data_IF_003187548103
#
_entry.id   IF_003187548103
#
_cell.length_a   1.000
_cell.length_b   1.000
_cell.length_c   1.000
_cell.angle_alpha   90.00
_cell.angle_beta   90.00
_cell.angle_gamma   90.00
#
_symmetry.space_group_name_H-M   'P 1'
#
loop_
_entity.id
_entity.type
_entity.pdbx_description
1 polymer ?
#
# COMPACT_ATOMS: atom_id res chain seq x y z
N UNK A 1 -6.13 37.26 -3.78
CA UNK A 1 -5.70 36.18 -2.36
C UNK A 1 -4.56 34.94 -2.55
N UNK A 2 -3.40 35.41 -2.11
CA UNK A 2 -2.56 34.66 -1.87
C UNK A 2 -3.58 33.17 -1.26
N UNK A 3 -2.93 32.27 -2.12
CA UNK A 3 -3.49 31.16 -2.05
C UNK A 3 -2.41 30.66 -0.58
N UNK A 4 -2.47 30.23 0.73
CA UNK A 4 -2.08 29.76 1.62
C UNK A 4 -1.54 28.00 0.99
N UNK A 5 -0.06 27.86 0.77
CA UNK A 5 0.37 26.69 0.32
C UNK A 5 0.44 25.64 1.11
N UNK A 6 -0.95 25.09 1.53
CA UNK A 6 -0.91 24.29 3.12
C UNK A 6 -0.44 22.64 2.55
N UNK A 7 0.00 21.86 2.94
CA UNK A 7 0.29 20.39 3.13
C UNK A 7 -1.25 19.75 2.57
N UNK A 8 -1.06 19.43 1.51
CA UNK A 8 -2.06 18.84 0.88
C UNK A 8 -1.72 17.34 0.88
N UNK A 9 -2.66 16.43 0.91
CA UNK A 9 -2.85 15.05 1.04
C UNK A 9 -2.95 14.45 -0.13
N UNK A 10 -2.83 13.35 -0.75
CA UNK A 10 -3.32 13.24 -2.51
C UNK A 10 -2.91 11.25 -1.96
N UNK A 11 -4.08 11.07 -2.56
CA UNK A 11 -4.22 9.63 -2.83
C UNK A 11 -3.94 9.03 -4.29
N UNK A 12 -3.16 8.29 -4.84
CA UNK A 12 -3.11 7.67 -6.18
C UNK A 12 -3.47 6.37 -5.72
N UNK A 13 -4.12 5.84 -7.00
CA UNK A 13 -4.17 4.41 -7.32
C UNK A 13 -3.70 3.93 -8.79
N UNK A 14 -2.47 3.44 -8.76
CA UNK A 14 -1.63 3.11 -9.64
C UNK A 14 -2.08 1.95 -10.33
N UNK A 15 -3.01 1.85 -11.53
CA UNK A 15 -3.53 0.65 -12.05
C UNK A 15 -2.78 0.67 -13.47
N UNK A 16 -3.04 -1.01 -13.88
CA UNK A 16 -2.40 -1.23 -15.15
C UNK A 16 -2.33 -0.54 -16.27
N UNK A 17 -3.89 -0.58 -16.58
CA UNK A 17 -4.85 0.13 -17.77
C UNK A 17 -4.95 1.84 -17.76
N UNK A 18 -5.47 1.96 -16.55
CA UNK A 18 -5.69 3.43 -15.46
C UNK A 18 -5.43 3.70 -14.43
N UNK A 19 -5.00 4.85 -14.12
CA UNK A 19 -4.48 5.27 -12.95
C UNK A 19 -5.48 6.34 -12.41
N UNK A 20 -6.19 6.48 -11.33
CA UNK A 20 -6.68 7.60 -10.70
C UNK A 20 -5.87 8.77 -9.41
N UNK A 21 -6.10 9.71 -9.54
CA UNK A 21 -5.81 10.61 -8.41
C UNK A 21 -6.89 11.20 -7.58
N UNK A 22 -6.87 11.58 -6.10
CA UNK A 22 -7.62 12.36 -5.25
C UNK A 22 -6.54 13.43 -4.39
N UNK A 23 -7.16 14.50 -4.56
CA UNK A 23 -6.61 15.13 -3.18
C UNK A 23 -7.49 15.58 -2.30
N UNK A 24 -6.94 15.98 -1.35
CA UNK A 24 -7.55 16.97 -0.19
C UNK A 24 -6.90 17.90 0.42
N UNK A 25 -7.82 18.83 0.08
CA UNK A 25 -6.88 20.76 1.21
C UNK A 25 -7.16 20.35 2.67
N UNK A 26 -6.64 21.61 3.52
CA UNK A 26 -6.58 21.91 4.51
C UNK A 26 -7.96 21.98 5.09
N UNK A 27 -8.70 22.78 4.41
CA UNK A 27 -9.83 23.25 3.95
C UNK A 27 -10.86 22.43 4.32
N UNK A 28 -10.64 20.96 3.30
CA UNK A 28 -11.77 20.08 2.73
C UNK A 28 -11.81 18.97 3.93
N UNK A 29 -13.18 18.86 4.30
CA UNK A 29 -13.06 17.08 4.89
C UNK A 29 -13.17 15.71 4.41
N UNK A 30 -13.60 15.92 3.01
CA UNK A 30 -13.45 14.85 2.12
C UNK A 30 -12.34 14.68 0.78
N UNK A 31 -11.52 13.87 0.61
CA UNK A 31 -11.54 13.99 -0.80
C UNK A 31 -11.87 14.40 -1.98
N UNK A 32 -11.14 14.84 -3.19
CA UNK A 32 -11.93 15.58 -4.23
C UNK A 32 -11.14 14.70 -5.17
N UNK A 33 -11.86 13.54 -6.07
CA UNK A 33 -11.45 13.13 -7.37
C UNK A 33 -10.81 14.20 -8.10
N UNK A 34 -10.31 14.18 -8.96
CA UNK A 34 -9.19 15.04 -10.28
C UNK A 34 -9.67 14.55 -12.00
N UNK A 35 -10.25 15.41 -11.94
CA UNK A 35 -10.68 15.32 -13.39
C UNK A 35 -9.85 15.68 -14.53
N UNK A 36 -9.59 15.62 -15.59
CA UNK A 36 -8.97 15.66 -16.55
C UNK A 36 -9.39 16.98 -17.34
N UNK A 37 -10.55 16.99 -17.25
CA UNK A 37 -11.21 18.64 -18.36
C UNK A 37 -12.10 19.58 -17.10
N UNK A 38 -12.19 20.36 -17.30
CA UNK A 38 -13.11 21.19 -16.80
C UNK A 38 -14.22 21.02 -17.29
N UNK A 39 -14.51 21.90 -18.80
CA UNK A 39 -15.44 21.74 -19.55
C UNK A 39 -16.78 20.50 -19.90
N UNK A 40 -16.27 19.77 -19.98
CA UNK A 40 -17.22 18.49 -20.17
C UNK A 40 -16.67 17.39 -19.29
N UNK A 41 -17.58 16.91 -18.11
CA UNK A 41 -18.24 15.83 -17.51
C UNK A 41 -18.26 14.65 -17.94
N UNK A 42 -17.79 14.16 -18.54
CA UNK A 42 -17.87 12.64 -19.63
C UNK A 42 -17.82 11.74 -18.53
N UNK A 43 -18.42 10.79 -18.13
CA UNK A 43 -18.61 9.49 -17.42
C UNK A 43 -16.97 8.87 -17.99
N UNK A 44 -16.49 8.68 -16.78
CA UNK A 44 -14.74 8.43 -16.75
C UNK A 44 -13.88 9.55 -16.85
N UNK A 45 -14.18 10.79 -16.57
CA UNK A 45 -13.15 11.57 -17.16
C UNK A 45 -12.10 11.56 -16.00
N UNK A 46 -12.11 11.09 -14.83
CA UNK A 46 -11.25 10.85 -13.62
C UNK A 46 -10.11 9.73 -13.61
N UNK A 47 -10.35 9.27 -15.05
CA UNK A 47 -9.23 8.48 -15.60
C UNK A 47 -8.49 8.33 -16.42
N UNK A 48 -7.24 8.46 -15.56
CA UNK A 48 -5.89 9.07 -16.42
C UNK A 48 -5.11 7.50 -16.91
N UNK A 49 -4.98 7.22 -18.42
CA UNK A 49 -4.27 6.12 -18.86
C UNK A 49 -2.93 6.27 -18.16
N UNK A 50 -2.95 5.56 -17.66
CA UNK A 50 -1.26 4.19 -17.33
C UNK A 50 -0.18 4.24 -18.43
N UNK A 51 1.05 4.58 -18.51
CA UNK A 51 1.82 4.22 -19.99
C UNK A 51 2.03 2.94 -19.88
N UNK A 52 1.47 2.67 -21.18
CA UNK A 52 1.70 1.10 -21.60
C UNK A 52 2.83 0.03 -21.07
N UNK A 53 3.98 1.01 -21.64
CA UNK A 53 5.18 -0.50 -21.30
C UNK A 53 5.51 -0.02 -19.39
N UNK A 54 4.95 0.68 -18.87
CA UNK A 54 5.36 1.01 -17.52
C UNK A 54 5.32 -0.23 -16.32
N UNK A 55 4.18 -0.85 -16.63
CA UNK A 55 4.30 -2.50 -15.94
C UNK A 55 5.48 -3.25 -15.90
N UNK A 56 5.25 -3.53 -17.24
CA UNK A 56 6.75 -4.46 -18.17
C UNK A 56 7.82 -3.54 -18.11
N UNK A 57 8.27 -2.19 -17.96
CA UNK A 57 9.48 -2.16 -17.40
C UNK A 57 9.56 -2.38 -16.25
N UNK A 58 8.64 -2.12 -15.33
CA UNK A 58 9.20 -2.23 -13.58
C UNK A 58 9.00 -3.76 -13.32
N UNK A 59 8.45 -4.64 -13.73
CA UNK A 59 8.21 -5.70 -13.81
C UNK A 59 9.82 -6.78 -14.16
N UNK A 60 10.19 -5.91 -14.54
CA UNK A 60 11.39 -6.68 -15.84
C UNK A 60 12.69 -5.93 -14.88
N UNK A 61 12.56 -5.27 -14.00
CA UNK A 61 13.39 -4.65 -13.52
C UNK A 61 14.50 -3.39 -13.94
N UNK A 62 13.67 -3.14 -15.39
CA UNK A 62 14.32 -2.33 -16.63
C UNK A 62 14.50 -0.87 -15.57
N UNK A 63 15.66 -0.14 -15.46
CA UNK A 63 16.17 1.28 -14.94
C UNK A 63 15.05 2.41 -15.60
N UNK A 64 14.27 2.18 -16.97
CA UNK A 64 13.75 3.21 -17.66
C UNK A 64 11.85 3.88 -17.07
N UNK A 65 12.19 2.15 -16.10
CA UNK A 65 10.78 1.79 -15.46
C UNK A 65 10.27 3.03 -14.26
N UNK A 66 11.73 3.34 -13.61
CA UNK A 66 11.57 4.93 -13.01
C UNK A 66 11.49 6.02 -13.81
N UNK A 67 11.96 6.55 -14.63
CA UNK A 67 12.01 7.67 -15.16
C UNK A 67 10.31 7.67 -15.97
N UNK A 68 9.68 6.47 -16.68
CA UNK A 68 8.71 6.75 -17.04
C UNK A 68 7.33 6.84 -15.78
N UNK A 69 7.95 6.02 -15.04
CA UNK A 69 6.82 6.74 -13.41
C UNK A 69 6.88 8.15 -12.84
N UNK A 70 8.37 8.44 -13.22
CA UNK A 70 8.40 9.83 -12.70
C UNK A 70 7.84 10.66 -13.70
N UNK A 71 7.92 11.04 -14.68
CA UNK A 71 7.24 11.56 -16.13
C UNK A 71 5.68 11.48 -15.97
N UNK A 72 5.15 10.49 -15.66
CA UNK A 72 3.59 10.20 -15.46
C UNK A 72 3.38 10.23 -13.88
N UNK A 73 3.49 10.37 -13.17
CA UNK A 73 3.36 11.18 -11.74
C UNK A 73 3.44 12.71 -11.71
N UNK A 74 4.19 12.94 -12.57
CA UNK A 74 4.83 14.70 -12.82
C UNK A 74 3.39 15.18 -13.57
N UNK A 75 2.96 14.42 -14.83
CA UNK A 75 1.80 14.50 -15.81
C UNK A 75 0.48 14.79 -14.09
N UNK A 76 0.57 13.39 -14.01
CA UNK A 76 -0.36 13.99 -12.87
C UNK A 76 -0.29 14.21 -12.04
N UNK A 77 0.53 15.27 -11.52
CA UNK A 77 0.68 16.10 -10.68
C UNK A 77 0.53 17.47 -10.95
N UNK A 78 0.31 17.45 -12.22
CA UNK A 78 0.45 19.13 -13.04
C UNK A 78 -1.08 19.34 -13.61
N UNK A 79 -1.88 18.21 -12.72
CA UNK A 79 -3.64 18.24 -12.74
C UNK A 79 -4.06 18.98 -11.28
N UNK A 80 -3.10 19.28 -10.49
CA UNK A 80 -3.35 19.11 -9.15
C UNK A 80 -3.23 20.68 -9.26
N UNK A 81 -3.18 21.82 -10.44
CA UNK A 81 -3.44 23.29 -10.34
C UNK A 81 -3.97 23.52 -9.22
N UNK A 82 -3.43 24.69 -8.59
CA UNK A 82 -2.99 25.71 -7.25
C UNK A 82 -4.04 24.66 -5.99
N UNK A 83 -3.59 23.38 -6.06
CA UNK A 83 -3.91 22.57 -5.06
C UNK A 83 -3.12 22.87 -3.91
N UNK A 84 -1.86 22.86 -4.40
CA UNK A 84 -0.43 23.30 -3.42
C UNK A 84 0.76 22.92 -4.50
N UNK A 85 1.88 23.03 -3.41
CA UNK A 85 3.31 22.88 -4.30
C UNK A 85 3.62 21.09 -4.06
N UNK A 86 4.38 20.39 -5.06
CA UNK A 86 4.51 19.17 -4.91
C UNK A 86 5.74 18.76 -3.85
N UNK A 87 6.17 19.77 -3.16
CA UNK A 87 7.04 19.39 -2.06
C UNK A 87 6.58 19.13 -0.74
N UNK A 88 5.33 20.07 -0.85
CA UNK A 88 4.36 19.73 0.39
C UNK A 88 3.08 19.46 0.53
N UNK A 89 3.58 18.08 -0.45
CA UNK A 89 2.23 16.91 -0.85
C UNK A 89 2.68 15.83 0.65
N UNK A 90 1.61 15.32 1.15
CA UNK A 90 1.56 14.04 1.63
C UNK A 90 0.60 13.20 0.29
N UNK A 91 1.79 12.19 0.16
CA UNK A 91 0.97 11.63 -0.76
C UNK A 91 1.49 9.82 -0.42
N UNK A 92 -0.27 8.75 -0.71
CA UNK A 92 -0.54 7.50 -0.49
C UNK A 92 -0.80 7.09 -1.93
N UNK A 93 0.15 6.30 -2.00
CA UNK A 93 0.10 5.10 -3.15
C UNK A 93 -0.69 3.95 -3.02
N UNK A 94 -1.84 3.51 -3.81
CA UNK A 94 -2.10 2.28 -3.37
C UNK A 94 -2.05 1.18 -4.88
N UNK A 95 -2.15 -0.15 -5.04
CA UNK A 95 -1.90 -0.98 -5.76
C UNK A 95 -3.05 -2.34 -5.49
N UNK A 96 -3.43 -2.77 -6.83
CA UNK A 96 -4.00 -4.41 -6.60
C UNK A 96 -3.46 -4.93 -5.17
N UNK A 97 -2.23 -5.11 -5.53
CA UNK A 97 -1.40 -5.58 -4.35
C UNK A 97 0.02 -5.05 -4.70
N UNK A 98 0.69 -4.44 -3.48
CA UNK A 98 1.61 -3.55 -3.19
C UNK A 98 3.37 -5.36 -3.58
N UNK A 99 4.19 -4.71 -3.79
CA UNK A 99 4.94 -6.02 -4.47
C UNK A 99 6.47 -5.14 -4.73
N UNK A 100 7.24 -5.54 -3.78
CA UNK A 100 8.69 -5.39 -3.41
C UNK A 100 9.34 -4.07 -4.58
N UNK A 101 9.30 -4.53 -5.78
CA UNK A 101 10.24 -3.79 -7.13
C UNK A 101 9.54 -2.21 -7.32
N UNK A 102 8.18 -2.30 -6.86
CA UNK A 102 6.81 -1.09 -6.73
C UNK A 102 7.35 -0.37 -6.04
N UNK A 103 7.53 -0.60 -4.61
CA UNK A 103 7.55 -0.15 -3.28
C UNK A 103 8.98 0.71 -3.50
N UNK A 104 9.70 0.29 -4.35
CA UNK A 104 11.27 1.07 -4.72
C UNK A 104 11.05 1.77 -5.56
N UNK A 105 10.44 1.80 -6.70
CA UNK A 105 10.31 2.37 -7.90
C UNK A 105 9.52 3.50 -7.60
N UNK A 106 8.48 3.54 -6.55
CA UNK A 106 7.13 4.55 -6.41
C UNK A 106 8.16 5.31 -5.73
N UNK A 107 8.63 4.86 -4.66
CA UNK A 107 9.61 5.77 -3.95
C UNK A 107 10.54 6.39 -4.58
N UNK A 108 11.21 6.09 -5.71
CA UNK A 108 12.66 6.61 -6.22
C UNK A 108 11.84 7.55 -7.12
N UNK A 109 10.89 8.01 -7.89
CA UNK A 109 10.12 8.19 -8.33
C UNK A 109 9.65 9.72 -8.06
N UNK A 110 8.68 9.45 -7.16
CA UNK A 110 8.33 10.80 -6.07
C UNK A 110 9.67 11.23 -5.36
N UNK A 111 10.76 10.74 -4.84
CA UNK A 111 12.00 11.73 -4.04
C UNK A 111 12.25 12.39 -5.23
N UNK A 112 12.32 11.82 -6.47
CA UNK A 112 12.86 12.54 -8.34
C UNK A 112 11.65 13.82 -8.16
N UNK A 113 10.44 13.92 -7.81
CA UNK A 113 10.10 14.80 -7.49
C UNK A 113 10.02 15.62 -6.78
N UNK A 114 10.69 15.77 -6.02
CA UNK A 114 10.34 16.46 -4.57
C UNK A 114 10.24 16.10 -3.52
N UNK A 115 9.08 15.37 -3.02
CA UNK A 115 8.39 14.68 -2.16
C UNK A 115 9.51 13.74 -0.99
N UNK A 116 9.66 14.81 0.37
CA UNK A 116 10.34 13.99 1.49
C UNK A 116 9.77 12.99 1.38
N UNK A 117 10.85 11.79 1.62
CA UNK A 117 10.57 10.49 2.27
C UNK A 117 9.70 10.33 3.14
N UNK A 118 9.74 11.03 4.12
CA UNK A 118 8.93 11.05 5.05
C UNK A 118 7.03 11.22 5.12
N UNK A 119 6.96 11.94 3.61
CA UNK A 119 5.63 12.38 3.34
C UNK A 119 5.35 11.26 1.83
N UNK A 120 6.30 10.21 2.27
CA UNK A 120 5.33 8.42 0.76
C UNK A 120 5.16 7.65 1.82
N UNK A 121 3.87 7.47 1.58
CA UNK A 121 3.38 6.29 1.79
C UNK A 121 2.68 5.22 0.73
N UNK A 122 2.67 3.78 1.50
CA UNK A 122 2.05 2.95 0.14
C UNK A 122 1.05 2.10 0.76
N UNK A 123 0.12 1.49 0.04
CA UNK A 123 -0.85 0.07 0.90
C UNK A 123 -1.25 -0.29 -0.31
N UNK A 124 -1.84 -1.60 -0.33
CA UNK A 124 -3.02 -2.46 -1.34
C UNK A 124 -4.13 -1.49 -1.03
N UNK A 125 -5.22 -2.20 -2.09
CA UNK A 125 -6.45 -1.76 -2.60
C UNK A 125 -7.16 -2.20 -1.05
N UNK A 126 -6.74 -3.24 -0.28
CA UNK A 126 -7.81 -3.40 0.45
C UNK A 126 -7.47 -3.03 2.06
N UNK A 127 -6.56 -2.47 1.90
CA UNK A 127 -5.96 -1.16 3.01
C UNK A 127 -6.59 0.06 2.49
N UNK A 128 -6.80 0.30 1.39
CA UNK A 128 -7.11 1.81 0.95
C UNK A 128 -8.86 1.48 0.97
N UNK A 129 -9.08 0.03 0.84
CA UNK A 129 -10.78 -0.16 1.38
C UNK A 129 -11.08 0.18 2.61
N UNK A 130 -10.21 -0.03 3.16
CA UNK A 130 -10.69 0.21 4.92
C UNK A 130 -10.38 1.27 5.06
N UNK A 131 -9.48 2.47 4.82
CA UNK A 131 -9.20 3.69 4.91
C UNK A 131 -10.52 4.52 4.12
N UNK A 132 -11.34 3.81 3.48
CA UNK A 132 -12.75 4.30 3.09
C UNK A 132 -13.51 3.81 3.24
N UNK A 133 -14.07 2.93 4.38
CA UNK A 133 -14.79 2.51 4.75
C UNK A 133 -15.31 3.34 6.17
N UNK A 134 -13.79 3.31 6.98
CA UNK A 134 -13.85 4.01 8.28
C UNK A 134 -14.16 5.53 8.04
N UNK A 135 -13.97 6.00 6.76
CA UNK A 135 -14.46 7.28 6.82
C UNK A 135 -16.20 7.55 6.19
N UNK A 136 -16.85 6.29 5.86
CA UNK A 136 -18.26 6.50 5.86
C UNK A 136 -19.50 6.70 6.72
N UNK A 137 -20.55 6.67 6.73
CA UNK A 137 -21.41 6.27 7.69
C UNK A 137 -21.39 5.11 8.01
N UNK A 138 -21.31 5.41 9.58
CA UNK A 138 -21.39 4.43 10.72
C UNK A 138 -22.57 3.37 10.08
N UNK A 139 -23.90 3.75 9.94
CA UNK A 139 -24.84 2.42 9.43
C UNK A 139 -24.01 1.61 8.76
N UNK A 140 -23.45 1.69 7.14
CA UNK A 140 -22.89 0.94 6.26
C UNK A 140 -21.75 -0.06 6.99
N UNK A 141 -21.42 0.08 8.21
CA UNK A 141 -20.35 -0.54 9.39
C UNK A 141 -21.12 -1.40 10.61
N UNK A 142 -22.61 -1.42 10.33
CA UNK A 142 -23.35 -1.76 11.76
C UNK A 142 -23.62 -3.47 11.62
N UNK A 143 -23.25 -4.00 9.97
CA UNK A 143 -22.77 -5.75 10.15
C UNK A 143 -21.32 -5.29 9.07
N UNK A 144 -21.65 -7.19 8.48
CA UNK A 144 -20.52 -6.70 7.23
C UNK A 144 -20.68 -6.34 6.12
N UNK A 145 -19.67 -5.98 5.55
CA UNK A 145 -19.55 -5.55 4.20
C UNK A 145 -18.78 -6.44 3.00
N UNK A 146 -19.76 -6.45 1.81
CA UNK A 146 -19.05 -7.22 0.87
C UNK A 146 -17.98 -6.28 -0.08
N UNK A 147 -17.31 -6.76 -0.74
CA UNK A 147 -16.40 -6.46 -1.64
C UNK A 147 -16.27 -6.54 -3.06
N UNK A 148 -17.00 -6.95 -4.10
CA UNK A 148 -16.43 -7.72 -5.25
C UNK A 148 -15.81 -6.67 -6.22
N UNK A 149 -14.50 -7.51 -7.07
CA UNK A 149 -13.92 -6.95 -7.88
C UNK A 149 -14.00 -7.38 -8.92
N UNK A 150 -14.76 -7.21 -9.83
CA UNK A 150 -14.48 -7.38 -11.30
C UNK A 150 -13.42 -7.23 -12.48
N UNK A 151 -12.36 -7.91 -12.53
CA UNK A 151 -11.09 -7.37 -13.51
C UNK A 151 -10.85 -8.40 -14.44
N UNK A 152 -10.98 -7.97 -15.54
CA UNK A 152 -10.26 -9.44 -16.48
C UNK A 152 -10.78 -10.60 -16.67
N UNK A 153 -12.30 -10.65 -16.50
CA UNK A 153 -13.00 -11.89 -16.50
C UNK A 153 -13.18 -12.83 -15.24
N UNK A 154 -12.73 -12.08 -14.56
CA UNK A 154 -12.45 -12.19 -12.64
C UNK A 154 -13.28 -12.04 -11.81
N UNK A 155 -14.25 -12.18 -11.12
CA UNK A 155 -15.00 -11.77 -9.99
C UNK A 155 -14.10 -11.96 -8.89
N UNK A 156 -13.65 -11.34 -8.55
CA UNK A 156 -12.90 -11.90 -6.85
C UNK A 156 -13.69 -11.03 -5.83
N UNK A 157 -14.40 -12.24 -4.55
CA UNK A 157 -15.21 -11.29 -3.52
C UNK A 157 -14.43 -11.59 -2.41
N UNK A 158 -14.87 -9.97 -1.53
CA UNK A 158 -14.42 -10.34 -0.38
C UNK A 158 -15.32 -9.76 0.61
N UNK A 159 -14.87 -10.33 2.17
CA UNK A 159 -15.78 -10.03 3.24
C UNK A 159 -15.42 -9.30 4.41
N UNK A 160 -15.41 -8.32 4.51
CA UNK A 160 -15.41 -7.44 5.64
C UNK A 160 -15.89 -6.98 6.74
N UNK A 161 -15.17 -7.44 7.95
CA UNK A 161 -16.34 -7.21 9.01
C UNK A 161 -15.29 -6.78 10.18
N UNK A 162 -15.71 -5.97 11.58
CA UNK A 162 -14.88 -5.29 12.60
C UNK A 162 -15.13 -6.10 14.02
N UNK A 163 -14.19 -6.75 14.33
CA UNK A 163 -14.43 -7.37 15.61
C UNK A 163 -13.86 -6.40 16.74
N UNK A 164 -15.51 -5.86 17.22
CA UNK A 164 -15.66 -4.98 18.04
C UNK A 164 -14.92 -5.71 19.54
N UNK A 165 -15.00 -7.08 19.89
CA UNK A 165 -14.34 -7.38 21.10
C UNK A 165 -12.95 -6.92 21.82
N UNK A 166 -12.10 -6.40 20.67
CA UNK A 166 -10.66 -5.86 21.17
C UNK A 166 -10.75 -4.75 21.25
N UNK A 167 -9.66 -3.96 22.18
CA UNK A 167 -9.05 -2.88 21.93
C UNK A 167 -7.70 -2.41 21.51
N UNK A 168 -7.89 -1.88 20.41
CA UNK A 168 -8.49 -1.38 19.61
C UNK A 168 -9.64 -2.55 18.61
N UNK A 169 -10.34 -1.41 17.89
CA UNK A 169 -11.35 -2.65 17.23
C UNK A 169 -10.88 -3.28 15.74
N UNK A 170 -10.99 -4.83 15.44
CA UNK A 170 -10.42 -5.18 14.62
C UNK A 170 -10.61 -5.38 13.57
N UNK A 171 -10.14 -4.54 12.09
CA UNK A 171 -10.84 -4.73 10.84
C UNK A 171 -10.19 -6.08 10.26
N UNK A 172 -10.86 -6.83 9.83
CA UNK A 172 -10.09 -8.05 8.99
C UNK A 172 -11.22 -8.07 8.27
N UNK A 173 -10.62 -8.80 7.01
CA UNK A 173 -11.36 -9.39 5.41
C UNK A 173 -10.69 -10.61 5.28
N UNK A 174 -11.77 -11.54 4.28
CA UNK A 174 -11.60 -12.50 3.66
C UNK A 174 -11.75 -12.70 2.93
N UNK A 175 -10.66 -13.91 1.79
CA UNK A 175 -11.63 -13.66 0.64
C UNK A 175 -12.28 -14.80 0.09
N UNK A 176 -13.28 -14.91 -0.11
CA UNK A 176 -14.78 -15.56 -0.35
C UNK A 176 -14.44 -16.64 -0.97
N UNK A 177 -14.46 -16.18 -2.53
CA UNK A 177 -14.25 -16.64 -3.80
C UNK A 177 -13.55 -16.33 -5.08
N UNK A 178 -13.02 -16.70 -6.03
CA UNK A 178 -12.99 -16.24 -7.36
C UNK A 178 -13.76 -16.87 -8.24
N UNK A 179 -14.37 -16.37 -9.23
CA UNK A 179 -15.30 -16.60 -10.16
C UNK A 179 -14.50 -16.26 -11.65
N UNK A 180 -13.98 -17.27 -12.51
CA UNK A 180 -13.57 -16.89 -13.64
C UNK A 180 -15.03 -16.94 -14.78
N UNK A 181 -15.55 -15.90 -15.47
CA UNK A 181 -16.38 -15.39 -16.38
C UNK A 181 -15.37 -15.16 -17.87
N UNK A 182 -14.57 -16.12 -18.23
CA UNK A 182 -13.65 -16.34 -19.05
C UNK A 182 -14.26 -16.81 -20.39
N UNK A 183 -13.61 -17.22 -21.39
CA UNK A 183 -14.17 -17.55 -22.81
C UNK A 183 -13.91 -19.23 -22.26
N UNK A 184 -13.42 -19.99 -21.80
CA UNK A 184 -13.51 -21.22 -20.82
C UNK A 184 -14.75 -21.39 -19.85
N UNK A 185 -14.96 -20.56 -19.35
CA UNK A 185 -16.30 -20.23 -18.43
C UNK A 185 -17.55 -20.42 -19.60
N UNK A 186 -17.74 -19.91 -20.70
CA UNK A 186 -18.68 -19.14 -21.40
C UNK A 186 -18.58 -20.60 -22.32
N UNK A 187 -18.01 -21.06 -22.58
CA UNK A 187 -17.92 -22.92 -23.23
C UNK A 187 -18.60 -22.77 -25.13
N UNK A 188 -18.17 -21.61 -25.43
CA UNK A 188 -18.94 -21.32 -27.00
C UNK A 188 -20.42 -20.91 -27.21
N UNK A 189 -20.77 -20.35 -26.14
CA UNK A 189 -22.23 -19.76 -26.05
C UNK A 189 -22.59 -18.95 -26.73
N UNK A 190 -23.53 -18.16 -26.90
CA UNK A 190 -24.04 -16.47 -27.57
C UNK A 190 -23.94 -15.75 -26.55
N UNK A 191 -24.80 -14.38 -26.48
CA UNK A 191 -24.30 -13.70 -25.48
C UNK A 191 -25.38 -13.95 -24.37
N UNK A 192 -26.51 -13.60 -24.72
CA UNK A 192 -27.86 -14.47 -24.37
C UNK A 192 -27.78 -15.03 -23.27
N UNK A 193 -27.40 -16.54 -23.76
CA UNK A 193 -27.16 -17.63 -22.67
C UNK A 193 -25.91 -17.33 -21.99
N UNK A 194 -25.16 -16.68 -22.59
CA UNK A 194 -23.99 -16.69 -21.76
C UNK A 194 -24.38 -15.47 -20.59
N UNK A 195 -24.85 -13.99 -20.78
CA UNK A 195 -25.69 -13.79 -19.83
C UNK A 195 -26.37 -13.86 -18.53
N UNK A 196 -27.24 -14.89 -19.31
CA UNK A 196 -27.80 -15.76 -18.10
C UNK A 196 -27.08 -16.77 -17.48
N UNK A 197 -25.69 -17.85 -18.09
CA UNK A 197 -25.15 -18.11 -17.05
C UNK A 197 -24.29 -17.92 -16.28
N UNK A 198 -23.86 -16.53 -16.53
CA UNK A 198 -22.90 -15.84 -15.85
C UNK A 198 -23.70 -15.52 -14.65
N UNK A 199 -24.40 -15.05 -14.93
CA UNK A 199 -25.81 -14.06 -13.86
C UNK A 199 -25.72 -15.37 -12.82
N UNK A 200 -26.46 -16.46 -13.26
CA UNK A 200 -26.32 -17.33 -12.17
C UNK A 200 -25.40 -17.95 -11.41
N UNK A 201 -24.60 -18.11 -11.94
CA UNK A 201 -23.05 -19.01 -11.32
C UNK A 201 -22.18 -17.58 -10.23
N UNK A 202 -22.82 -16.40 -10.70
CA UNK A 202 -22.27 -15.16 -9.73
C UNK A 202 -23.50 -15.22 -8.74
N UNK A 203 -24.60 -15.19 -9.03
CA UNK A 203 -26.00 -15.61 -7.85
C UNK A 203 -25.51 -16.42 -7.13
N UNK A 204 -25.42 -17.74 -7.67
CA UNK A 204 -25.37 -18.87 -6.54
C UNK A 204 -23.51 -19.20 -5.34
N UNK A 205 -22.57 -18.20 -5.84
CA UNK A 205 -21.63 -17.60 -5.26
C UNK A 205 -22.03 -17.08 -4.20
N UNK A 206 -23.03 -15.38 -4.70
CA UNK A 206 -23.13 -14.64 -3.73
C UNK A 206 -24.33 -15.36 -2.72
N UNK A 207 -25.18 -16.06 -2.55
CA UNK A 207 -26.04 -17.21 -2.04
C UNK A 207 -25.21 -17.86 -0.99
N UNK A 208 -23.96 -18.48 -1.01
CA UNK A 208 -23.26 -18.76 -0.37
C UNK A 208 -22.73 -17.93 0.74
N UNK A 209 -22.38 -16.84 -0.11
CA UNK A 209 -21.63 -16.17 0.72
C UNK A 209 -22.08 -15.02 1.86
N UNK A 210 -23.20 -14.75 2.00
CA UNK A 210 -24.67 -14.35 2.77
C UNK A 210 -25.15 -15.37 3.48
N UNK A 211 -25.08 -16.66 2.80
CA UNK A 211 -25.67 -17.30 4.08
C UNK A 211 -25.38 -17.09 5.54
N UNK A 212 -26.71 -17.00 6.20
CA UNK A 212 -26.52 -17.13 7.81
C UNK A 212 -25.50 -15.49 8.31
N UNK A 213 -25.02 -14.55 7.36
CA UNK A 213 -24.13 -13.85 7.76
C UNK A 213 -24.82 -12.06 7.40
N UNK A 214 -25.39 -11.59 7.88
CA UNK A 214 -26.30 -10.17 7.99
C UNK A 214 -24.62 -9.06 6.91
N UNK A 215 -25.18 -8.59 6.17
CA UNK A 215 -24.64 -7.20 5.52
C UNK A 215 -25.06 -6.25 4.99
N UNK A 216 -24.50 -5.09 5.66
CA UNK A 216 -24.74 -3.67 5.51
C UNK A 216 -24.47 -3.41 4.16
N UNK A 217 -23.27 -3.35 3.89
CA UNK A 217 -23.07 -2.50 1.88
C UNK A 217 -22.66 -3.99 1.51
N UNK A 218 -22.61 -3.25 0.17
CA UNK A 218 -21.89 -4.03 -0.97
C UNK A 218 -21.13 -3.30 -2.11
N UNK A 219 -20.04 -3.55 -2.12
CA UNK A 219 -19.26 -2.55 -2.65
C UNK A 219 -19.09 -3.11 -4.44
N UNK A 220 -19.26 -3.16 -5.44
CA UNK A 220 -19.10 -3.43 -7.06
C UNK A 220 -17.93 -2.76 -7.33
N UNK A 221 -16.85 -2.93 -7.70
CA UNK A 221 -15.81 -2.32 -8.46
C UNK A 221 -15.51 -3.07 -9.72
N UNK A 222 -15.09 -2.64 -10.61
CA UNK A 222 -15.20 -2.64 -11.52
C UNK A 222 -16.22 -2.41 -12.83
N UNK A 223 -15.24 -1.88 -13.90
CA UNK A 223 -16.74 -1.45 -15.18
C UNK A 223 -17.26 -2.50 -15.62
N UNK A 224 -16.96 -4.02 -15.65
CA UNK A 224 -18.18 -4.76 -16.03
C UNK A 224 -19.35 -5.02 -15.05
N UNK A 225 -19.16 -4.32 -14.21
CA UNK A 225 -20.32 -4.02 -13.33
C UNK A 225 -21.50 -3.22 -13.97
N UNK A 226 -21.03 -2.27 -14.73
CA UNK A 226 -21.96 -1.37 -15.28
C UNK A 226 -23.08 -1.97 -16.64
N UNK A 227 -22.86 -3.23 -16.58
CA UNK A 227 -23.92 -3.55 -17.94
C UNK A 227 -24.59 -4.37 -17.47
N UNK A 228 -25.31 -4.50 -18.04
CA UNK A 228 -27.32 -5.15 -17.90
C UNK A 228 -27.06 -6.89 -18.24
N UNK A 229 -26.69 -7.61 -17.08
CA UNK A 229 -26.13 -8.73 -17.03
C UNK A 229 -26.53 -9.81 -15.86
N UNK A 230 -26.38 -8.90 -15.08
CA UNK A 230 -26.53 -9.44 -13.78
C UNK A 230 -27.71 -9.28 -12.52
N UNK A 231 -29.03 -8.82 -13.17
CA UNK A 231 -30.11 -9.03 -12.43
C UNK A 231 -30.70 -9.52 -11.67
N UNK A 232 -30.62 -10.77 -11.86
CA UNK A 232 -30.77 -11.73 -10.68
C UNK A 232 -29.70 -11.51 -9.34
N UNK A 233 -28.84 -11.29 -9.53
CA UNK A 233 -27.71 -11.25 -8.49
C UNK A 233 -27.87 -9.79 -8.15
N UNK A 234 -27.82 -8.99 -8.90
CA UNK A 234 -28.07 -7.01 -8.24
C UNK A 234 -29.80 -6.83 -7.32
N UNK A 235 -30.15 -7.56 -7.81
CA UNK A 235 -31.60 -8.15 -7.02
C UNK A 235 -31.24 -8.83 -5.31
N UNK A 236 -30.69 -9.65 -5.83
CA UNK A 236 -30.06 -10.30 -4.52
C UNK A 236 -29.46 -9.19 -3.10
N UNK A 237 -28.43 -8.42 -4.22
CA UNK A 237 -27.20 -7.38 -3.59
C UNK A 237 -28.26 -6.40 -3.19
N UNK A 238 -28.99 -5.67 -3.58
CA UNK A 238 -29.95 -5.06 -3.03
C UNK A 238 -30.94 -5.19 -2.43
N UNK A 239 -30.91 -6.53 -1.95
CA UNK A 239 -32.58 -6.40 -0.18
C UNK A 239 -31.99 -6.63 0.70
N UNK A 240 -32.47 -5.49 1.54
CA UNK A 240 -32.16 -4.87 2.72
C UNK A 240 -30.80 -4.30 3.08
N UNK A 241 -30.16 -4.04 2.16
CA UNK A 241 -28.76 -3.31 2.04
C UNK A 241 -28.56 -2.49 1.00
N UNK A 242 -27.22 -1.72 1.43
CA UNK A 242 -26.73 -0.71 0.44
C UNK A 242 -25.97 -1.04 -0.92
N UNK A 243 -26.14 -1.09 -1.71
CA UNK A 243 -25.24 -1.33 -2.53
C UNK A 243 -24.49 -0.21 -4.06
N UNK A 244 -23.43 -0.24 -4.05
CA UNK A 244 -23.01 0.83 -4.38
C UNK A 244 -22.17 0.53 -5.30
N UNK A 245 -21.76 0.97 -6.60
CA UNK A 245 -20.96 0.68 -7.93
C UNK A 245 -20.25 2.20 -7.89
N UNK A 246 -18.76 1.83 -8.37
CA UNK A 246 -17.94 2.72 -9.09
C UNK A 246 -16.35 2.34 -8.73
N UNK A 247 -15.40 2.76 -9.03
CA UNK A 247 -14.11 2.51 -9.34
C UNK A 247 -13.07 3.11 -8.26
N UNK A 248 -13.67 4.37 -8.08
CA UNK A 248 -12.84 5.19 -7.04
C UNK A 248 -12.67 5.16 -5.55
N UNK A 249 -12.88 4.16 -5.07
CA UNK A 249 -12.86 3.87 -3.29
C UNK A 249 -11.63 3.61 -3.27
N UNK A 250 -10.36 2.98 -4.41
CA UNK A 250 -9.33 2.99 -3.44
C UNK A 250 -8.61 4.33 -3.55
N UNK A 251 -8.60 4.65 -4.86
CA UNK A 251 -8.15 6.53 -4.42
C UNK A 251 -8.50 7.62 -3.32
N UNK A 252 -9.48 7.24 -3.24
CA UNK A 252 -10.29 7.95 -2.12
C UNK A 252 -9.94 7.45 -0.69
N UNK A 253 -9.56 6.23 -1.01
CA UNK A 253 -9.01 5.47 0.50
C UNK A 253 -7.72 5.53 0.66
N UNK A 254 -7.11 5.96 -0.24
CA UNK A 254 -5.45 5.85 -0.72
C UNK A 254 -5.11 7.92 0.24
N UNK A 255 -6.32 8.93 -0.68
CA UNK A 255 -6.34 9.85 -0.16
C UNK A 255 -7.16 10.11 1.57
N UNK A 256 -7.15 9.00 1.92
CA UNK A 256 -7.88 9.33 3.26
C UNK A 256 -7.64 8.90 3.85
N UNK A 257 -6.24 7.85 3.93
CA UNK A 257 -4.40 7.10 4.52
C UNK A 257 -3.75 8.17 4.50
N UNK A 258 -3.98 8.91 3.34
CA UNK A 258 -3.19 10.46 3.17
C UNK A 258 -3.55 11.10 4.09
N UNK A 259 -4.41 11.90 4.20
CA UNK A 259 -4.85 12.71 5.37
C UNK A 259 -4.36 12.26 6.79
N UNK A 260 -4.87 11.01 7.17
CA UNK A 260 -4.22 10.46 8.53
C UNK A 260 -2.99 11.03 8.85
N UNK A 261 -2.01 9.90 7.86
CA UNK A 261 -0.86 10.42 8.25
C UNK A 261 -0.30 12.00 7.90
N UNK A 262 -1.17 12.74 7.44
CA UNK A 262 -0.74 14.61 7.63
C UNK A 262 -1.70 15.37 8.40
N UNK A 263 -1.71 13.99 9.71
CA UNK A 263 -2.63 14.60 10.99
C UNK A 263 -4.27 14.89 10.91
N UNK A 264 -4.67 14.70 10.09
CA UNK A 264 -6.28 14.38 10.78
C UNK A 264 -6.41 13.54 11.58
N UNK A 265 -7.48 13.74 12.21
CA UNK A 265 -8.30 13.30 13.11
C UNK A 265 -8.15 11.44 12.46
N UNK A 266 -7.10 10.26 12.76
CA UNK A 266 -7.53 9.33 12.18
C UNK A 266 -9.08 8.31 13.10
N UNK A 267 -9.13 7.36 12.77
CA UNK A 267 -9.99 6.24 13.23
C UNK A 267 -9.06 5.44 14.07
N UNK A 268 -8.95 6.65 15.30
CA UNK A 268 -7.44 5.42 16.63
C UNK A 268 -8.39 4.31 17.61
N UNK A 269 -9.01 4.23 16.74
CA UNK A 269 -10.11 3.06 17.54
C UNK A 269 -10.13 1.90 17.00
N UNK A 270 -9.46 1.88 15.72
CA UNK A 270 -9.63 0.64 14.79
C UNK A 270 -8.34 0.52 14.24
N UNK A 271 -7.99 -0.79 14.20
CA UNK A 271 -6.77 -1.63 13.49
C UNK A 271 -7.59 -2.24 11.99
N UNK A 272 -6.53 -1.94 11.12
CA UNK A 272 -6.67 -3.13 9.96
C UNK A 272 -5.62 -4.15 9.87
N UNK A 273 -5.69 -5.11 10.22
CA UNK A 273 -4.76 -6.55 10.16
C UNK A 273 -4.58 -6.77 8.88
N UNK A 274 -3.65 -6.67 8.08
CA UNK A 274 -3.24 -6.94 6.79
C UNK A 274 -2.56 -8.13 6.99
N UNK A 275 -2.54 -8.91 6.04
CA UNK A 275 -1.01 -9.90 5.74
C UNK A 275 0.19 -9.39 5.62
N UNK A 276 0.00 -8.09 4.88
CA UNK A 276 1.49 -7.48 4.33
C UNK A 276 1.92 -6.99 5.82
N UNK A 277 0.98 -7.00 7.15
CA UNK A 277 2.03 -6.84 8.45
C UNK A 277 3.12 -7.28 8.90
N UNK A 278 4.55 -6.54 9.33
CA UNK A 278 5.28 -7.27 9.61
C UNK A 278 4.80 -7.54 11.21
N UNK A 279 5.25 -8.92 11.78
CA UNK A 279 5.39 -9.40 13.28
C UNK A 279 6.16 -9.59 14.13
N UNK A 280 7.26 -8.98 13.51
CA UNK A 280 8.75 -9.16 14.38
C UNK A 280 8.88 -7.54 14.54
N UNK A 281 9.41 -7.19 15.54
CA UNK A 281 10.35 -6.00 15.92
C UNK A 281 11.73 -6.41 15.79
N UNK A 282 12.22 -5.26 15.01
CA UNK A 282 14.31 -5.58 14.81
C UNK A 282 14.69 -4.15 15.89
N UNK A 283 15.79 -4.84 16.14
CA UNK A 283 17.01 -3.89 16.56
C UNK A 283 18.60 -4.60 17.11
N UNK A 284 18.92 -3.27 17.62
CA UNK A 284 20.37 -4.03 17.91
C UNK A 284 20.79 -3.39 19.19
N UNK A 285 21.68 -4.49 19.94
CA UNK A 285 21.89 -3.88 21.50
C UNK A 285 23.33 -3.40 21.29
N UNK A 286 23.69 -2.20 21.58
CA UNK A 286 24.68 -1.42 21.04
C UNK A 286 24.93 -0.32 22.29
N UNK A 287 26.08 0.37 22.38
CA UNK A 287 26.47 1.52 23.50
C UNK A 287 25.87 2.80 23.18
N UNK A 288 25.11 3.17 23.52
CA UNK A 288 23.93 4.31 23.50
C UNK A 288 24.49 5.12 24.73
N UNK A 289 25.79 6.41 23.92
CA UNK A 289 26.30 7.52 24.83
C UNK A 289 26.65 7.04 26.06
N UNK A 290 27.57 6.07 25.73
CA UNK A 290 28.36 4.85 26.83
C UNK A 290 27.69 4.23 27.92
N UNK A 291 26.39 3.56 27.76
CA UNK A 291 26.05 2.45 28.02
C UNK A 291 25.35 1.50 27.14
N UNK A 292 25.01 0.63 27.86
CA UNK A 292 24.68 -0.62 27.13
C UNK A 292 23.12 -0.50 26.62
N UNK A 293 22.46 -0.07 25.24
CA UNK A 293 21.37 -0.34 25.26
C UNK A 293 20.77 -0.76 24.12
N UNK A 294 19.24 -1.27 24.00
CA UNK A 294 18.66 -1.38 22.74
C UNK A 294 18.32 -0.37 21.86
N UNK A 295 18.67 -0.58 20.68
CA UNK A 295 18.52 0.41 19.78
C UNK A 295 17.43 -0.29 18.69
N UNK A 296 16.02 0.28 18.87
CA UNK A 296 15.07 0.22 17.79
C UNK A 296 15.38 0.00 16.45
N UNK A 297 15.08 -0.32 15.72
CA UNK A 297 15.23 -0.52 13.74
C UNK A 297 14.04 -0.04 13.19
N UNK A 298 13.30 -1.15 13.73
CA UNK A 298 11.90 -1.61 12.89
C UNK A 298 10.89 -2.04 13.92
N UNK A 299 9.53 -1.77 14.15
CA UNK A 299 8.57 -2.27 14.86
C UNK A 299 7.47 -3.36 14.10
N UNK A 300 7.05 -4.04 14.95
CA UNK A 300 6.12 -5.05 14.13
C UNK A 300 4.82 -4.08 14.12
N UNK A 301 3.90 -4.46 13.59
CA UNK A 301 2.32 -3.78 13.17
C UNK A 301 2.63 -2.36 12.43
N UNK A 302 3.49 -2.53 11.23
CA UNK A 302 3.33 -1.63 10.22
C UNK A 302 3.58 -2.55 8.74
N UNK A 303 2.76 -2.10 7.74
CA UNK A 303 3.32 -3.46 6.51
C UNK A 303 4.71 -3.19 5.96
N UNK A 304 5.01 -4.12 5.35
CA UNK A 304 6.45 -4.25 5.02
C UNK A 304 6.98 -3.67 4.15
N UNK A 305 6.44 -2.92 3.10
CA UNK A 305 6.79 -2.41 1.63
C UNK A 305 6.63 -0.76 2.83
N UNK A 306 6.29 -0.91 3.92
CA UNK A 306 6.63 0.39 4.56
C UNK A 306 8.05 0.36 5.75
N UNK A 307 8.11 -0.79 6.36
CA UNK A 307 9.30 -1.36 7.05
C UNK A 307 10.62 -0.84 6.44
N UNK A 308 11.37 0.42 6.77
CA UNK A 308 12.44 0.47 6.12
C UNK A 308 13.12 1.33 7.24
N UNK A 309 14.07 1.30 7.90
CA UNK A 309 15.54 2.21 8.79
C UNK A 309 16.95 1.92 8.23
N UNK A 310 17.20 3.83 8.16
CA UNK A 310 18.82 3.96 7.97
C UNK A 310 19.46 4.58 8.90
N UNK A 311 20.17 3.80 9.61
CA UNK A 311 21.15 4.68 10.73
C UNK A 311 22.67 4.68 10.76
N UNK A 312 23.18 5.22 10.79
CA UNK A 312 24.45 5.47 11.08
C UNK A 312 25.20 5.43 12.66
N UNK A 313 26.53 3.99 12.59
CA UNK A 313 26.95 3.67 13.96
C UNK A 313 28.21 3.60 14.00
N UNK A 314 29.24 4.05 14.54
CA UNK A 314 30.66 3.45 14.45
C UNK A 314 30.99 1.67 15.19
N UNK A 315 31.33 1.10 14.53
CA UNK A 315 32.24 0.28 15.01
C UNK A 315 32.64 -0.14 15.83
N UNK A 316 32.54 -1.46 16.89
CA UNK A 316 33.36 -1.98 17.79
C UNK A 316 34.21 -2.20 17.76
N UNK A 317 34.61 -3.46 18.38
CA UNK A 317 36.08 -4.42 18.14
C UNK A 317 35.68 -5.68 17.17
N UNK A 318 34.38 -5.93 16.93
CA UNK A 318 33.60 -6.92 16.66
C UNK A 318 33.87 -6.51 14.51
N UNK A 319 33.94 -7.69 13.78
CA UNK A 319 33.78 -7.31 12.71
C UNK A 319 32.40 -7.89 11.71
N UNK A 320 31.45 -7.78 12.49
CA UNK A 320 30.03 -8.29 11.99
C UNK A 320 29.00 -6.71 12.80
N UNK A 321 27.75 -7.24 12.29
CA UNK A 321 26.37 -6.43 12.67
C UNK A 321 25.50 -7.75 12.75
N UNK A 322 25.42 -7.50 14.00
CA UNK A 322 24.18 -8.18 15.01
C UNK A 322 22.97 -7.54 14.68
N UNK A 323 21.74 -8.60 14.56
CA UNK A 323 20.44 -7.40 14.52
C UNK A 323 19.51 -9.16 14.92
N UNK A 324 18.44 -8.20 16.11
CA UNK A 324 17.71 -8.94 17.10
C UNK A 324 16.57 -8.65 16.11
N UNK A 325 16.23 -10.00 15.89
CA UNK A 325 14.42 -9.97 15.80
C UNK A 325 13.27 -10.85 16.76
N UNK A 326 12.04 -10.00 17.33
CA UNK A 326 11.72 -10.18 18.33
C UNK A 326 10.07 -10.71 17.81
N UNK A 327 9.73 -11.80 18.44
CA UNK A 327 8.03 -11.86 17.71
C UNK A 327 7.65 -11.12 18.51
N UNK A 328 6.10 -10.72 18.12
CA UNK A 328 4.76 -10.34 19.29
C UNK A 328 5.44 -11.64 20.69
N UNK A 329 5.02 -12.43 20.57
CA UNK A 329 4.99 -13.28 21.74
C UNK A 329 6.71 -13.59 22.62
N UNK A 330 7.02 -12.22 21.89
CA UNK A 330 8.63 -12.42 23.07
C UNK A 330 9.79 -13.44 22.31
N UNK A 331 9.38 -14.16 21.40
CA UNK A 331 10.60 -15.23 20.72
C UNK A 331 11.40 -14.61 20.24
N UNK A 332 12.95 -14.86 20.57
CA UNK A 332 14.07 -13.73 19.97
C UNK A 332 15.17 -14.67 18.74
N UNK A 333 15.27 -13.90 18.15
CA UNK A 333 16.11 -14.81 17.27
C UNK A 333 17.54 -13.42 16.76
N UNK A 334 19.00 -14.15 16.84
CA UNK A 334 19.83 -13.34 16.04
C UNK A 334 20.27 -13.25 14.87
N UNK A 335 20.71 -12.52 14.38
CA UNK A 335 20.89 -12.68 12.36
C UNK A 335 22.04 -11.72 12.52
N UNK A 336 23.38 -12.71 12.30
CA UNK A 336 24.84 -11.87 11.99
C UNK A 336 25.51 -11.76 10.99
N UNK A 337 25.86 -10.60 10.18
CA UNK A 337 26.04 -9.87 9.26
C UNK A 337 27.61 -9.85 9.13
N UNK A 338 28.28 -11.03 8.71
CA UNK A 338 29.97 -10.67 9.02
C UNK A 338 30.61 -10.03 7.69
N UNK A 339 31.33 -8.70 8.18
CA UNK A 339 31.63 -7.99 7.36
C UNK A 339 33.36 -8.05 6.67
N UNK A 340 32.90 -9.35 5.96
CA UNK A 340 33.87 -9.60 5.61
C UNK A 340 34.76 -9.11 4.63
N UNK A 341 36.47 -8.95 4.73
CA UNK A 341 37.35 -8.06 4.26
C UNK A 341 37.14 -6.75 4.43
N UNK A 342 36.76 -6.56 5.83
CA UNK A 342 36.74 -5.08 6.53
C UNK A 342 38.31 -4.84 6.65
N UNK A 343 38.78 -3.17 6.36
CA UNK A 343 40.13 -3.07 6.57
C UNK A 343 40.27 -3.24 7.81
N UNK A 344 41.59 -3.42 8.52
CA UNK A 344 42.00 -3.30 9.86
C UNK A 344 42.36 -2.03 10.41
N UNK A 345 41.26 -1.81 11.54
CA UNK A 345 41.23 -0.12 11.92
C UNK A 345 40.81 -0.30 13.49
N UNK A 346 41.46 0.70 14.11
CA UNK A 346 40.87 0.80 15.46
C UNK A 346 39.69 0.91 16.25
N UNK A 347 39.29 0.70 16.91
CA UNK A 347 37.99 0.58 17.77
C UNK A 347 37.43 1.90 17.53
N UNK A 348 36.40 2.02 16.92
CA UNK A 348 35.57 3.19 16.59
C UNK A 348 35.64 3.84 15.42
N UNK A 349 36.60 3.42 14.58
CA UNK A 349 37.35 4.15 13.26
C UNK A 349 36.32 3.40 12.48
N UNK A 350 35.69 2.89 12.70
CA UNK A 350 34.81 2.23 11.61
C UNK A 350 33.07 3.21 11.28
N UNK A 351 33.07 3.91 10.26
CA UNK A 351 31.66 4.22 10.68
C UNK A 351 30.83 3.57 9.90
N UNK A 352 30.17 2.67 10.09
CA UNK A 352 28.73 2.15 8.93
C UNK A 352 27.59 3.14 8.89
N UNK A 353 27.10 2.71 7.73
CA UNK A 353 25.60 2.94 7.15
C UNK A 353 24.65 1.60 6.89
N UNK A 354 23.95 1.72 8.09
CA UNK A 354 22.81 0.56 8.12
C UNK A 354 21.42 0.83 7.15
N UNK A 355 21.14 -0.38 6.16
CA UNK A 355 20.15 0.11 5.38
C UNK A 355 19.21 -1.00 5.44
N UNK A 356 18.12 -0.89 5.89
CA UNK A 356 17.18 -1.98 6.51
C UNK A 356 16.05 -1.86 5.46
N UNK A 357 15.33 -2.93 4.87
CA UNK A 357 14.01 -2.73 4.28
C UNK A 357 13.47 -4.20 4.26
N UNK A 358 12.30 -4.07 4.14
CA UNK A 358 11.25 -5.76 4.05
C UNK A 358 10.93 -6.18 2.57
N UNK A 359 10.59 -7.18 2.51
CA UNK A 359 10.75 -7.95 1.23
C UNK A 359 9.35 -8.35 0.92
N UNK A 360 9.16 -9.37 2.24
CA UNK A 360 8.04 -9.65 3.12
C UNK A 360 7.87 -9.47 4.17
N UNK A 361 6.32 -9.72 5.07
CA UNK A 361 6.11 -9.89 6.28
C UNK A 361 7.09 -10.70 7.24
N UNK A 362 7.82 -11.49 6.74
CA UNK A 362 9.12 -12.14 7.68
C UNK A 362 9.98 -12.62 6.45
N UNK A 363 10.98 -11.21 6.20
CA UNK A 363 11.95 -11.52 5.03
C UNK A 363 12.43 -10.09 4.80
N UNK A 364 13.62 -9.85 5.54
CA UNK A 364 14.06 -8.47 4.81
C UNK A 364 15.36 -8.38 4.49
N UNK A 365 16.12 -7.37 3.66
CA UNK A 365 17.20 -7.12 3.48
C UNK A 365 17.92 -6.28 4.17
N UNK A 366 19.24 -6.50 4.24
CA UNK A 366 20.35 -6.18 5.60
C UNK A 366 20.93 -5.27 4.38
N UNK A 367 21.57 -4.02 4.44
CA UNK A 367 22.61 -3.10 3.65
C UNK A 367 23.65 -2.86 4.43
N UNK A 368 25.00 -2.96 4.42
CA UNK A 368 25.74 -2.39 6.00
C UNK A 368 26.87 -1.61 4.18
N UNK A 369 26.95 -0.23 4.56
CA UNK A 369 28.45 0.32 3.79
C UNK A 369 29.36 1.03 4.88
N UNK A 370 30.28 0.36 4.60
CA UNK A 370 31.97 1.27 5.25
C UNK A 370 32.03 2.53 4.27
N UNK A 371 31.60 3.50 5.52
CA UNK A 371 31.61 5.38 5.13
C UNK A 371 33.38 5.62 6.21
N UNK A 372 34.22 4.90 6.45
CA UNK A 372 35.10 5.19 6.75
C UNK A 372 34.93 6.18 8.25
N UNK A 373 35.73 7.08 8.67
CA UNK A 373 35.76 8.04 9.48
C UNK A 373 36.82 9.00 8.83
N UNK A 374 36.23 9.97 8.04
CA UNK A 374 37.15 11.32 7.40
C UNK A 374 38.09 10.62 7.07
N UNK A 375 39.57 11.42 6.74
CA UNK A 375 40.84 11.87 6.30
C UNK A 375 41.23 10.21 6.64
N UNK A 376 41.66 10.52 8.04
CA UNK A 376 41.92 9.56 9.01
C UNK A 376 42.16 8.35 8.79
N UNK A 377 40.77 7.55 8.05
CA UNK A 377 40.13 6.65 8.19
C UNK A 377 39.25 6.31 7.03
N UNK A 378 39.75 6.34 5.89
CA UNK A 378 38.98 6.49 4.39
C UNK A 378 38.21 6.10 4.13
N UNK A 379 36.93 5.30 3.60
CA UNK A 379 35.76 4.69 3.00
C UNK A 379 36.98 3.81 2.14
N UNK A 380 36.52 2.20 2.93
CA UNK A 380 37.01 1.41 1.76
C UNK A 380 36.16 1.18 0.59
N UNK A 381 34.61 1.68 0.44
CA UNK A 381 33.79 1.70 -0.25
C UNK A 381 33.26 -0.13 -0.65
N UNK A 382 33.28 -0.64 0.58
CA UNK A 382 32.76 -1.87 0.69
C UNK A 382 30.95 -1.77 1.00
N UNK A 383 30.44 -2.72 0.42
CA UNK A 383 28.99 -3.01 0.70
C UNK A 383 28.93 -4.25 1.29
N UNK A 384 28.19 -4.87 1.95
CA UNK A 384 27.61 -6.39 2.81
C UNK A 384 26.59 -5.87 2.59
N UNK A 385 25.51 -7.04 2.24
CA UNK A 385 24.44 -7.42 1.75
C UNK A 385 23.76 -9.00 2.46
N UNK A 386 22.60 -8.91 3.40
CA UNK A 386 22.16 -10.20 3.50
C UNK A 386 20.85 -10.25 3.08
N UNK A 387 20.11 -11.16 3.12
CA UNK A 387 18.50 -11.43 3.14
C UNK A 387 18.54 -12.37 4.33
N UNK A 388 17.94 -11.85 5.55
CA UNK A 388 17.46 -12.64 6.66
C UNK A 388 15.86 -12.93 6.26
N UNK A 389 15.81 -14.31 7.10
CA UNK A 389 14.40 -14.61 7.54
C UNK A 389 14.22 -14.59 8.70
N UNK A 390 12.74 -14.33 9.00
CA UNK A 390 12.27 -14.06 10.64
C UNK A 390 11.88 -15.31 11.04
N UNK A 391 11.33 -15.93 10.57
CA UNK A 391 10.68 -17.59 10.32
C UNK A 391 11.70 -18.24 10.65
#
# INVERSE_FOLDING_TARGET
MLAEHGNISVGIDLGRDYSQIAFCSKSDRAPLMVMQSEEEKEENDYLIRTPVDLFSLVERKDARGVEVLYQFLKECFALLKGAGSVEHMTVMVTMHEMKGIWADVIRTALLKLGIPSSAIFLQGHLESFYAYLMNQKKELLTYHVALLEYERDCITAWHFWLERKTKPVLAKTEKCFRLYLDNKARKGRGDEEWGILRDSLLHKNLEKMFENTPFSAVYLVGREFEGEWMDKSFRFLCRKRRSFRGDNLYTMGACYAAMEENGATACKDTLYLSDDMIQHNLGMWMEIRGQEGYYPLVNAGINWYMARHTCEFLLGDEKEVVIYSRTVRGEEMEHTLALSQLPDRPRRATRLRLDISFTAPDRCRVRAEDLGLGELYPSSGKIWEANISLS
#
